data_IF_774742709638
#
_entry.id   IF_774742709638
#
_cell.length_a   1.000
_cell.length_b   1.000
_cell.length_c   1.000
_cell.angle_alpha   90.00
_cell.angle_beta   90.00
_cell.angle_gamma   90.00
#
_symmetry.space_group_name_H-M   'P 1'
#
loop_
_entity.id
_entity.type
_entity.pdbx_description
1 polymer ?
#
# COMPACT_ATOMS: atom_id res chain seq x y z
N UNK A 1 8.71 4.44 -18.46
CA UNK A 1 8.81 2.98 -18.55
C UNK A 1 7.74 2.43 -18.46
N UNK A 2 7.29 0.96 -19.21
CA UNK A 2 5.75 -0.05 -19.16
C UNK A 2 6.37 -0.41 -17.25
N UNK A 3 5.31 -0.31 -16.07
CA UNK A 3 4.96 -1.01 -15.35
C UNK A 3 6.03 -0.47 -13.88
N UNK A 4 5.75 1.14 -14.09
CA UNK A 4 6.61 1.75 -13.34
C UNK A 4 5.10 2.27 -12.19
N UNK A 5 4.10 1.84 -12.48
CA UNK A 5 2.96 2.09 -11.66
C UNK A 5 1.98 1.70 -11.54
N UNK A 6 1.71 1.23 -10.25
CA UNK A 6 0.67 0.12 -10.12
C UNK A 6 -0.37 0.59 -9.43
N UNK A 7 -1.66 0.74 -9.39
CA UNK A 7 -3.10 1.46 -9.26
C UNK A 7 -4.31 0.45 -8.73
N UNK A 8 -4.87 0.22 -7.75
CA UNK A 8 -5.92 -0.27 -7.11
C UNK A 8 -6.66 0.09 -6.45
N UNK A 9 -7.87 -0.38 -6.20
CA UNK A 9 -8.75 -0.23 -5.35
C UNK A 9 -9.13 -1.38 -4.37
N UNK A 10 -9.44 -0.55 -2.75
CA UNK A 10 -9.68 -2.08 -1.59
C UNK A 10 -10.84 -1.18 -1.25
N UNK A 11 -11.88 -2.23 -1.47
CA UNK A 11 -13.26 -1.82 -0.63
C UNK A 11 -13.07 -2.42 0.59
N UNK A 12 -13.74 -1.72 1.72
CA UNK A 12 -13.48 -2.60 2.91
C UNK A 12 -15.06 -2.32 3.50
N UNK A 13 -15.78 -4.05 3.43
CA UNK A 13 -17.30 -4.29 3.72
C UNK A 13 -17.47 -4.25 5.12
N UNK A 14 -17.84 -3.30 5.80
CA UNK A 14 -18.13 -3.43 7.09
C UNK A 14 -19.35 -2.58 7.43
N UNK A 15 -20.73 -2.67 8.43
CA UNK A 15 -21.32 -2.14 8.79
C UNK A 15 -21.13 -1.31 9.96
N UNK A 16 -20.08 -0.89 10.53
CA UNK A 16 -19.35 0.45 10.91
C UNK A 16 -19.19 1.06 9.95
N UNK A 17 -19.65 2.25 9.40
CA UNK A 17 -19.96 3.25 8.56
C UNK A 17 -17.61 3.92 8.94
N UNK A 18 -17.45 4.12 10.04
CA UNK A 18 -16.15 4.87 10.15
C UNK A 18 -15.02 3.79 9.26
N UNK A 19 -15.13 2.36 9.46
CA UNK A 19 -14.42 1.37 8.59
C UNK A 19 -14.82 0.68 7.37
N UNK A 20 -16.20 1.30 6.76
CA UNK A 20 -16.92 1.30 5.62
C UNK A 20 -16.11 2.25 4.59
N UNK A 21 -15.62 1.71 3.33
CA UNK A 21 -15.59 2.97 2.32
C UNK A 21 -14.33 2.27 1.04
N UNK A 22 -13.84 2.54 0.09
CA UNK A 22 -12.81 2.30 -0.54
C UNK A 22 -11.61 3.44 -0.33
N UNK A 23 -10.19 2.52 -0.44
CA UNK A 23 -9.20 3.39 -0.76
C UNK A 23 -8.36 2.50 -1.82
N UNK A 24 -7.42 3.89 -1.99
CA UNK A 24 -6.88 3.78 -3.38
C UNK A 24 -5.76 3.89 -3.19
N UNK A 25 -4.88 2.62 -3.83
CA UNK A 25 -3.82 2.14 -3.42
C UNK A 25 -3.08 2.74 -4.71
N UNK A 26 -1.94 3.48 -4.26
CA UNK A 26 -1.13 3.16 -5.58
C UNK A 26 0.59 3.28 -5.15
N UNK A 27 1.13 2.03 -6.26
CA UNK A 27 2.62 1.61 -5.73
C UNK A 27 2.91 2.22 -7.06
N UNK A 28 4.19 3.27 -6.91
CA UNK A 28 5.17 3.60 -7.45
C UNK A 28 6.59 2.37 -7.92
N UNK A 29 7.50 2.51 -8.50
CA UNK A 29 8.84 1.25 -8.84
C UNK A 29 9.52 1.68 -9.52
N UNK A 30 10.53 2.33 -8.87
CA UNK A 30 11.65 2.93 -9.37
C UNK A 30 12.97 2.59 -9.56
N UNK A 31 13.66 2.80 -10.46
CA UNK A 31 15.25 1.91 -10.80
C UNK A 31 15.90 2.19 -9.45
N UNK A 32 16.60 1.52 -8.49
CA UNK A 32 17.81 2.12 -7.64
C UNK A 32 18.62 1.22 -7.33
N UNK A 33 20.15 2.00 -7.22
CA UNK A 33 21.30 1.08 -6.98
C UNK A 33 21.16 0.03 -6.56
N UNK A 34 21.23 -1.48 -6.91
CA UNK A 34 21.25 -2.57 -6.26
C UNK A 34 19.99 -3.09 -6.14
N UNK A 35 18.50 -2.50 -6.79
CA UNK A 35 17.25 -3.02 -6.50
C UNK A 35 16.31 -2.23 -7.06
N UNK A 36 15.22 -1.73 -6.39
CA UNK A 36 13.78 -1.15 -6.65
C UNK A 36 13.33 -0.40 -5.65
N UNK A 37 13.28 1.09 -5.76
CA UNK A 37 12.81 1.68 -4.70
C UNK A 37 10.84 1.46 -4.87
N UNK A 38 10.74 0.85 -3.97
CA UNK A 38 8.90 0.76 -4.28
C UNK A 38 8.24 1.92 -2.73
N UNK A 39 7.26 2.22 -3.57
CA UNK A 39 7.04 3.49 -2.48
C UNK A 39 5.24 2.95 -2.68
N UNK A 40 4.33 3.17 -1.26
CA UNK A 40 2.96 2.84 -1.47
C UNK A 40 2.22 4.09 -1.01
N UNK A 41 1.34 4.66 -1.46
CA UNK A 41 0.50 5.92 -0.99
C UNK A 41 -1.20 5.36 -1.11
N UNK A 42 -1.06 5.55 0.43
CA UNK A 42 -2.97 5.09 0.59
C UNK A 42 -4.21 6.08 0.28
N UNK A 43 -4.49 6.23 -0.11
CA UNK A 43 -5.76 7.28 -0.29
C UNK A 43 -6.93 6.70 -0.17
N UNK A 44 -7.46 8.18 0.87
CA UNK A 44 -9.67 7.95 1.07
C UNK A 44 -9.06 7.17 2.08
N UNK A 45 -8.46 6.69 2.98
CA UNK A 45 -8.26 5.86 4.26
C UNK A 45 -9.50 6.12 5.18
N UNK A 46 -10.56 4.58 5.81
CA UNK A 46 -11.86 4.85 6.69
C UNK A 46 -11.48 5.65 7.48
N UNK A 47 -12.17 6.26 8.05
CA UNK A 47 -11.84 7.38 9.28
C UNK A 47 -11.65 6.60 10.74
N UNK A 48 -12.22 5.52 10.68
CA UNK A 48 -12.19 4.76 12.01
C UNK A 48 -10.75 3.70 11.82
N UNK A 49 -9.91 3.53 10.12
CA UNK A 49 -8.64 3.19 10.51
C UNK A 49 -7.50 4.27 10.75
N UNK A 50 -6.94 4.07 11.79
CA UNK A 50 -5.67 4.86 11.93
C UNK A 50 -4.45 5.14 11.22
N UNK A 51 -4.19 6.20 11.04
CA UNK A 51 -3.18 6.15 10.21
C UNK A 51 -1.98 5.64 10.09
N UNK A 52 -1.33 5.71 11.25
CA UNK A 52 -0.22 4.62 11.72
C UNK A 52 -0.47 3.26 11.73
N UNK A 53 -1.57 2.58 12.05
CA UNK A 53 -1.73 1.57 11.86
C UNK A 53 -1.68 1.03 10.48
N UNK A 54 -1.99 2.10 9.64
CA UNK A 54 -2.33 1.56 8.31
C UNK A 54 -0.91 1.46 7.58
N UNK A 55 0.03 2.99 8.13
CA UNK A 55 1.68 2.54 7.62
C UNK A 55 2.58 1.73 7.38
N UNK A 56 2.29 0.85 8.86
CA UNK A 56 2.88 0.19 9.83
C UNK A 56 2.55 -1.50 9.16
N UNK A 57 1.28 -1.25 8.75
CA UNK A 57 0.98 -2.65 7.82
C UNK A 57 1.63 -2.62 6.12
N UNK A 58 1.75 -1.21 5.91
CA UNK A 58 2.33 -1.20 4.75
C UNK A 58 3.75 -1.50 4.89
N UNK A 59 4.35 -1.09 5.52
CA UNK A 59 6.25 -1.44 5.94
C UNK A 59 6.21 -2.99 5.93
N UNK A 60 5.47 -3.63 6.81
CA UNK A 60 5.74 -4.97 6.37
C UNK A 60 5.00 -5.78 5.70
N UNK A 61 4.57 -4.98 5.09
CA UNK A 61 4.30 -5.80 3.16
C UNK A 61 5.22 -6.07 2.88
N UNK A 62 5.87 -4.58 2.63
CA UNK A 62 7.20 -4.11 2.10
C UNK A 62 8.04 -5.19 1.97
N UNK A 63 8.35 -5.33 4.04
CA UNK A 63 9.55 -6.32 4.41
C UNK A 63 9.33 -7.65 4.02
N UNK A 64 8.47 -7.98 3.97
CA UNK A 64 7.92 -9.52 3.73
C UNK A 64 7.69 -9.44 2.17
N UNK A 65 7.75 -8.48 1.41
CA UNK A 65 7.71 -8.59 -0.34
C UNK A 65 9.60 -9.07 -0.63
N UNK A 66 10.25 -8.14 -0.14
CA UNK A 66 11.92 -7.88 -0.01
C UNK A 66 12.28 -9.36 0.45
N UNK A 67 11.78 -9.86 1.45
CA UNK A 67 12.18 -11.56 1.78
C UNK A 67 11.78 -12.30 1.03
N UNK A 68 10.49 -12.60 -0.03
CA UNK A 68 10.28 -13.24 -0.89
C UNK A 68 10.77 -12.77 -2.05
N UNK A 69 11.23 -11.45 -2.51
CA UNK A 69 12.05 -11.98 -4.00
C UNK A 69 13.69 -11.94 -3.28
N UNK A 70 13.92 -12.34 -2.58
CA UNK A 70 16.10 -12.74 -2.31
C UNK A 70 16.26 -11.48 -1.72
N UNK A 71 15.52 -10.17 -1.36
CA UNK A 71 16.31 -9.28 -0.68
C UNK A 71 17.30 -8.40 -1.62
#
# INVERSE_FOLDING_TARGET
>A
MPDEQIVWATVFDSEDESFSGEMTVSTTLLPADGGTDVTMVCHNIPSGIRLEDNEEGCRSTLDNLAVFVGG
#
